data_IF_796746053147
#
_entry.id   IF_796746053147
#
_cell.length_a   1.000
_cell.length_b   1.000
_cell.length_c   1.000
_cell.angle_alpha   90.00
_cell.angle_beta   90.00
_cell.angle_gamma   90.00
#
_symmetry.space_group_name_H-M   'P 1'
#
loop_
_entity.id
_entity.type
_entity.pdbx_description
1 polymer ?
#
# COMPACT_ATOMS: atom_id res chain seq x y z
N UNK A 1 -8.92 48.24 -36.44
CA UNK A 1 -8.47 48.76 -34.90
C UNK A 1 -9.20 47.49 -33.79
N UNK A 2 -10.42 46.69 -34.06
CA UNK A 2 -10.60 45.67 -33.17
C UNK A 2 -9.83 44.66 -33.00
N UNK A 3 -9.31 43.87 -34.61
CA UNK A 3 -9.08 42.61 -34.19
C UNK A 3 -7.19 42.93 -33.48
N UNK A 4 -6.93 44.09 -33.67
CA UNK A 4 -5.65 44.48 -33.06
C UNK A 4 -5.82 44.15 -31.46
N UNK A 5 -6.48 44.65 -31.05
CA UNK A 5 -7.27 44.59 -29.67
C UNK A 5 -7.09 43.06 -29.36
N UNK A 6 -8.03 42.45 -29.72
CA UNK A 6 -8.07 40.91 -29.97
C UNK A 6 -6.28 40.11 -29.92
N UNK A 7 -5.90 40.85 -30.56
CA UNK A 7 -4.55 39.79 -30.60
C UNK A 7 -3.63 40.17 -29.53
N UNK A 8 -3.49 41.46 -29.02
CA UNK A 8 -3.30 41.91 -28.01
C UNK A 8 -3.43 41.25 -26.75
N UNK A 9 -4.68 40.58 -26.37
CA UNK A 9 -5.21 40.22 -25.64
C UNK A 9 -4.77 38.65 -25.68
N UNK A 10 -5.12 38.11 -27.02
CA UNK A 10 -4.36 36.75 -26.61
C UNK A 10 -2.87 36.63 -26.45
N UNK A 11 -2.50 37.49 -27.06
CA UNK A 11 -0.90 37.53 -26.57
C UNK A 11 -0.64 37.58 -24.88
N UNK A 12 -1.52 38.85 -24.28
CA UNK A 12 -1.19 38.53 -22.68
C UNK A 12 -1.83 37.05 -22.12
N UNK A 13 -3.13 36.71 -22.83
CA UNK A 13 -3.41 35.57 -21.91
C UNK A 13 -2.41 34.66 -22.02
N UNK A 14 -1.72 34.11 -23.73
CA UNK A 14 -0.37 33.29 -23.67
C UNK A 14 0.26 33.32 -22.87
N UNK A 15 0.87 34.69 -22.34
CA UNK A 15 2.28 35.03 -21.40
C UNK A 15 1.60 34.47 -20.02
N UNK A 16 0.23 34.66 -19.74
CA UNK A 16 -0.06 34.79 -17.98
C UNK A 16 -0.03 33.14 -17.68
N UNK A 17 -0.19 33.31 -16.05
CA UNK A 17 -0.40 31.91 -15.31
C UNK A 17 -2.09 32.42 -15.59
N UNK A 18 -2.45 31.06 -15.30
CA UNK A 18 -4.28 31.17 -15.15
C UNK A 18 -4.82 30.39 -13.82
N UNK A 19 -5.83 30.43 -13.02
CA UNK A 19 -6.17 30.05 -12.26
C UNK A 19 -7.02 28.94 -12.55
N UNK A 20 -7.56 28.00 -12.02
CA UNK A 20 -8.16 26.76 -12.47
C UNK A 20 -9.85 27.79 -12.49
N UNK A 21 -10.17 28.64 -12.17
CA UNK A 21 -11.49 29.48 -12.57
C UNK A 21 -11.12 29.96 -13.81
N UNK A 22 -10.01 30.35 -13.85
CA UNK A 22 -9.63 31.35 -15.50
C UNK A 22 -9.63 30.46 -16.56
N UNK A 23 -9.10 28.98 -16.36
CA UNK A 23 -9.02 28.00 -16.80
C UNK A 23 -10.19 27.57 -17.73
N UNK A 24 -11.32 27.71 -16.72
CA UNK A 24 -12.28 26.90 -16.95
C UNK A 24 -12.98 28.03 -17.81
N UNK A 25 -13.28 29.33 -17.91
CA UNK A 25 -13.54 30.70 -18.22
C UNK A 25 -13.06 30.58 -19.64
N UNK A 26 -11.41 30.24 -19.84
CA UNK A 26 -10.90 30.33 -21.25
C UNK A 26 -11.32 28.91 -21.79
N UNK A 27 -11.63 27.84 -21.34
CA UNK A 27 -12.01 26.66 -22.03
C UNK A 27 -13.57 26.65 -22.93
N UNK A 28 -14.59 27.47 -22.00
CA UNK A 28 -15.69 28.24 -22.48
C UNK A 28 -15.95 29.23 -23.14
N UNK A 29 -14.95 29.70 -23.36
CA UNK A 29 -14.69 30.64 -24.11
C UNK A 29 -14.03 30.39 -25.51
N UNK A 30 -13.27 29.58 -25.91
CA UNK A 30 -12.67 28.99 -26.88
C UNK A 30 -13.62 28.26 -27.56
N UNK A 31 -14.57 27.20 -26.83
CA UNK A 31 -15.59 26.83 -27.21
C UNK A 31 -16.53 27.24 -27.89
N UNK A 32 -16.56 28.42 -28.08
CA UNK A 32 -17.75 29.39 -27.85
C UNK A 32 -16.51 30.21 -29.69
N UNK A 33 -16.04 30.61 -29.57
CA UNK A 33 -15.24 31.28 -30.61
C UNK A 33 -13.61 30.54 -30.71
N UNK A 34 -13.77 30.77 -32.50
CA UNK A 34 -12.49 30.18 -33.06
C UNK A 34 -11.83 31.37 -33.48
N UNK A 35 -10.68 31.41 -33.37
CA UNK A 35 -9.67 32.77 -33.11
C UNK A 35 -8.67 31.77 -34.47
N UNK A 36 -7.88 32.37 -35.39
CA UNK A 36 -7.51 32.03 -36.88
C UNK A 36 -6.02 32.76 -36.43
N UNK A 37 -5.45 32.08 -35.31
CA UNK A 37 -4.42 32.30 -35.15
C UNK A 37 -3.36 31.61 -34.46
N UNK A 38 -1.60 31.80 -34.41
CA UNK A 38 -0.95 31.08 -34.02
C UNK A 38 -0.86 30.84 -32.57
N UNK A 39 -0.85 32.43 -32.16
CA UNK A 39 -1.28 32.27 -30.46
C UNK A 39 -2.67 31.74 -29.80
N UNK A 40 -3.41 31.41 -30.44
CA UNK A 40 -4.76 30.99 -30.23
C UNK A 40 -4.45 29.35 -29.74
N UNK A 41 -3.54 28.57 -30.64
CA UNK A 41 -3.03 27.33 -30.52
C UNK A 41 -1.93 26.96 -29.52
N UNK A 42 -1.32 28.08 -29.21
CA UNK A 42 -0.46 28.04 -28.06
C UNK A 42 -0.99 27.98 -26.63
N UNK A 43 -2.16 28.87 -26.30
CA UNK A 43 -3.15 29.23 -25.39
C UNK A 43 -3.99 27.31 -25.56
N UNK A 44 -4.58 26.88 -26.45
CA UNK A 44 -5.62 25.83 -26.63
C UNK A 44 -4.82 24.88 -25.82
N UNK A 45 -2.74 24.70 -26.38
CA UNK A 45 -1.80 23.85 -25.82
C UNK A 45 -1.69 23.76 -24.50
N UNK A 46 -2.45 24.67 -24.25
CA UNK A 46 -2.07 24.64 -22.48
C UNK A 46 -3.43 24.25 -21.92
N UNK A 47 -4.58 24.89 -22.47
CA UNK A 47 -5.35 24.16 -21.97
C UNK A 47 -5.96 22.80 -22.01
N UNK A 48 -5.55 22.13 -23.33
CA UNK A 48 -6.08 20.79 -23.81
C UNK A 48 -4.84 20.18 -23.45
N UNK A 49 -4.75 18.74 -23.27
CA UNK A 49 -3.66 18.13 -23.91
C UNK A 49 -3.67 17.92 -25.30
N UNK A 50 -3.41 17.94 -26.17
CA UNK A 50 -3.08 17.20 -27.13
C UNK A 50 -3.31 16.11 -27.39
N UNK A 51 -4.27 15.41 -28.21
CA UNK A 51 -4.74 14.04 -28.61
C UNK A 51 -3.83 13.53 -29.55
N UNK A 52 -2.87 13.62 -29.30
CA UNK A 52 -1.14 12.83 -30.43
C UNK A 52 -2.02 11.50 -29.94
N UNK A 53 -1.99 10.72 -30.78
CA UNK A 53 -2.90 9.18 -31.26
C UNK A 53 -1.44 8.47 -31.11
N UNK A 54 -0.31 8.90 -31.10
CA UNK A 54 1.03 8.30 -30.08
C UNK A 54 0.84 8.12 -28.97
N UNK A 55 0.92 6.97 -28.25
CA UNK A 55 0.35 6.35 -26.42
C UNK A 55 1.37 7.19 -26.01
N UNK A 56 0.81 8.36 -25.42
CA UNK A 56 1.80 8.81 -23.94
C UNK A 56 2.27 7.76 -22.65
N UNK A 57 3.51 7.51 -22.64
CA UNK A 57 3.66 6.48 -21.03
C UNK A 57 2.54 7.21 -20.42
N UNK A 58 1.81 6.24 -19.48
CA UNK A 58 0.94 6.47 -18.65
C UNK A 58 2.02 7.38 -17.08
N UNK A 59 1.28 8.47 -17.10
CA UNK A 59 2.62 9.30 -16.67
C UNK A 59 2.53 9.07 -15.12
N UNK A 60 1.26 8.82 -14.58
CA UNK A 60 0.87 7.84 -13.66
C UNK A 60 1.80 7.20 -13.02
N UNK A 61 2.11 5.70 -14.46
CA UNK A 61 3.12 5.09 -13.65
C UNK A 61 4.56 5.37 -13.80
N UNK A 62 4.81 5.81 -14.89
CA UNK A 62 6.37 6.84 -14.66
C UNK A 62 6.59 7.53 -13.43
N UNK A 63 6.19 8.42 -13.03
CA UNK A 63 5.78 8.57 -11.61
C UNK A 63 6.40 7.57 -10.49
N UNK A 64 5.11 6.78 -10.04
CA UNK A 64 5.30 5.65 -9.23
C UNK A 64 6.45 4.97 -9.54
N UNK A 65 6.91 4.48 -10.62
CA UNK A 65 8.05 3.52 -10.90
C UNK A 65 9.49 4.63 -10.79
N UNK A 66 9.02 5.40 -10.67
CA UNK A 66 10.25 6.63 -10.25
C UNK A 66 10.69 6.69 -9.16
N UNK A 67 9.77 6.77 -8.39
CA UNK A 67 9.02 7.28 -6.82
C UNK A 67 10.25 5.97 -6.04
N UNK A 68 9.61 4.89 -6.43
CA UNK A 68 9.71 3.58 -6.19
C UNK A 68 11.94 2.98 -6.33
N UNK A 69 12.19 3.74 -7.17
CA UNK A 69 13.45 3.21 -7.44
C UNK A 69 13.91 4.91 -6.86
N UNK A 70 14.10 5.45 -6.29
CA UNK A 70 13.59 6.76 -5.93
C UNK A 70 15.29 6.72 -4.66
N UNK A 71 16.83 7.03 -5.01
CA UNK A 71 17.49 6.83 -3.89
C UNK A 71 17.52 7.96 -2.70
N UNK A 72 17.39 9.32 -3.21
CA UNK A 72 17.62 10.14 -2.12
C UNK A 72 16.06 10.24 -1.21
N UNK A 73 16.16 9.93 0.29
CA UNK A 73 15.09 9.55 1.12
C UNK A 73 14.13 10.83 1.43
N UNK A 74 14.81 11.67 1.48
CA UNK A 74 14.15 13.13 1.76
C UNK A 74 13.14 13.30 0.44
N UNK A 75 14.00 13.11 -0.87
CA UNK A 75 12.98 13.26 -2.10
C UNK A 75 11.89 12.83 -2.46
N UNK A 76 11.79 11.15 -2.76
CA UNK A 76 11.39 10.32 -2.06
C UNK A 76 10.00 10.09 -1.50
N UNK A 77 10.29 10.63 0.04
CA UNK A 77 9.26 10.87 0.73
C UNK A 77 8.13 12.40 0.61
N UNK A 78 8.90 13.28 -0.06
CA UNK A 78 7.78 14.13 -0.30
C UNK A 78 7.28 14.07 -1.57
N UNK A 79 7.68 13.28 -3.03
CA UNK A 79 7.63 12.78 -3.85
C UNK A 79 6.16 11.77 -3.48
N UNK A 80 6.40 10.80 -2.92
CA UNK A 80 4.99 9.94 -2.40
C UNK A 80 4.40 10.82 -2.00
N UNK A 81 4.70 11.65 -1.18
CA UNK A 81 3.45 12.56 -0.19
C UNK A 81 2.60 13.07 -1.65
N UNK A 82 3.15 13.75 -2.39
CA UNK A 82 2.58 14.58 -3.47
C UNK A 82 2.30 14.35 -4.83
N UNK A 83 2.23 13.29 -4.90
CA UNK A 83 1.99 11.38 -6.33
C UNK A 83 0.51 11.20 -5.63
N UNK A 84 1.00 10.28 -4.25
CA UNK A 84 -0.43 10.05 -3.62
C UNK A 84 -1.77 11.28 -3.22
N UNK A 85 -1.05 12.33 -3.05
CA UNK A 85 -2.09 13.68 -2.86
C UNK A 85 -2.91 13.63 -4.44
N UNK A 86 -1.89 13.59 -5.47
CA UNK A 86 -2.88 13.45 -6.68
C UNK A 86 -3.39 12.30 -7.16
N UNK A 87 -2.85 11.45 -6.92
CA UNK A 87 -4.01 10.09 -7.13
C UNK A 87 -4.92 9.47 -6.33
N UNK A 88 -5.15 9.63 -5.22
CA UNK A 88 -6.27 10.00 -4.03
C UNK A 88 -7.81 10.18 -4.80
N UNK A 89 -8.60 9.79 -4.31
CA UNK A 89 -10.10 10.01 -4.92
C UNK A 89 -10.38 11.28 -4.28
N UNK A 90 -9.49 12.30 -3.12
CA UNK A 90 -10.15 13.23 -2.85
C UNK A 90 -9.53 14.45 -3.27
N UNK A 91 -8.58 14.05 -4.28
CA UNK A 91 -7.67 15.61 -4.61
C UNK A 91 -9.27 16.40 -5.00
N UNK A 92 -8.94 17.75 -4.98
CA UNK A 92 -9.75 18.76 -5.80
C UNK A 92 -9.66 18.58 -7.31
N UNK A 93 -9.21 17.82 -8.12
CA UNK A 93 -9.00 17.58 -9.16
C UNK A 93 -10.20 16.68 -9.55
N UNK A 94 -11.43 17.21 -9.58
CA UNK A 94 -12.19 16.20 -10.08
C UNK A 94 -12.19 16.52 -11.56
N UNK A 95 -12.47 15.88 -12.49
CA UNK A 95 -11.74 14.92 -14.05
C UNK A 95 -10.29 15.40 -13.98
N UNK A 96 -9.44 15.10 -14.23
CA UNK A 96 -8.53 14.80 -15.35
C UNK A 96 -7.96 13.31 -14.76
N UNK A 97 -8.10 12.54 -15.40
CA UNK A 97 -7.12 10.98 -16.35
C UNK A 97 -5.40 11.21 -15.58
N UNK A 98 -5.66 10.68 -14.87
CA UNK A 98 -4.16 10.35 -13.87
C UNK A 98 -5.02 8.80 -14.14
N UNK A 99 -4.86 7.95 -15.41
CA UNK A 99 -5.53 7.11 -15.66
C UNK A 99 -4.05 5.53 -15.68
N UNK A 100 -4.11 5.65 -14.16
CA UNK A 100 -3.41 4.77 -13.47
C UNK A 100 -4.00 3.40 -13.52
N UNK A 101 -3.80 2.61 -14.64
CA UNK A 101 -4.68 1.03 -14.25
C UNK A 101 -4.34 0.40 -13.26
N UNK A 102 -4.96 -0.81 -12.51
CA UNK A 102 -5.15 -1.35 -11.95
C UNK A 102 -3.66 -2.19 -11.86
N UNK A 103 -3.64 -2.42 -13.59
CA UNK A 103 -2.20 -3.41 -13.91
C UNK A 103 -0.95 -2.87 -13.92
N UNK A 104 -0.79 -1.81 -14.02
CA UNK A 104 0.04 -0.87 -14.04
C UNK A 104 0.76 -1.03 -12.38
N UNK A 105 0.24 -0.87 -11.48
CA UNK A 105 0.22 -0.57 -10.24
C UNK A 105 1.16 -1.78 -9.47
N UNK A 106 -0.06 -2.89 -10.03
CA UNK A 106 0.37 -4.07 -9.63
C UNK A 106 1.83 -4.68 -10.20
N UNK A 107 2.13 -4.23 -11.15
CA UNK A 107 3.18 -4.48 -12.13
C UNK A 107 3.90 -4.36 -11.56
N UNK A 108 4.41 -2.65 -10.85
CA UNK A 108 5.26 -2.08 -9.98
C UNK A 108 5.53 -2.91 -8.82
N UNK A 109 4.19 -3.31 -8.15
CA UNK A 109 4.21 -3.83 -6.46
C UNK A 109 4.65 -5.15 -6.91
N UNK A 110 4.87 -5.86 -7.87
CA UNK A 110 5.78 -7.22 -8.28
C UNK A 110 7.30 -7.15 -8.29
N UNK A 111 7.52 -5.57 -9.37
CA UNK A 111 8.48 -5.73 -9.46
C UNK A 111 9.31 -4.84 -7.98
N UNK A 112 8.80 -4.04 -6.82
CA UNK A 112 8.90 -4.25 -5.18
C UNK A 112 9.38 -5.27 -5.13
N UNK A 113 8.10 -6.29 -4.52
CA UNK A 113 8.53 -7.49 -4.15
C UNK A 113 9.68 -8.65 -4.50
N UNK A 114 9.50 -8.20 -5.90
CA UNK A 114 11.12 -8.99 -6.61
C UNK A 114 12.21 -8.66 -6.40
N UNK A 115 12.27 -7.39 -6.16
CA UNK A 115 13.36 -6.60 -5.04
C UNK A 115 13.00 -6.72 -3.98
N UNK A 116 12.58 -6.89 -3.09
CA UNK A 116 12.69 -7.01 -1.73
C UNK A 116 13.15 -8.62 -1.74
N UNK A 117 12.77 -9.43 -2.27
CA UNK A 117 12.99 -11.05 -2.10
C UNK A 117 14.63 -11.19 -2.61
N UNK A 118 15.02 -10.37 -3.72
CA UNK A 118 16.63 -10.08 -4.30
C UNK A 118 17.26 -9.98 -2.67
N UNK A 119 17.26 -8.89 -1.92
CA UNK A 119 17.51 -7.85 -0.76
C UNK A 119 17.90 -8.75 0.15
N UNK A 120 16.59 -9.88 0.49
CA UNK A 120 17.00 -10.96 1.65
C UNK A 120 17.58 -12.03 1.06
N UNK A 121 17.66 -12.80 -0.39
CA UNK A 121 18.44 -13.22 -0.49
C UNK A 121 20.10 -12.83 -0.21
N UNK A 122 20.55 -11.77 -0.96
CA UNK A 122 21.45 -10.59 -0.56
C UNK A 122 21.87 -10.65 0.84
N UNK A 123 20.97 -10.68 1.61
CA UNK A 123 21.30 -10.68 3.20
C UNK A 123 21.60 -12.02 3.89
N UNK A 124 21.20 -12.91 3.50
CA UNK A 124 21.16 -14.11 3.47
C UNK A 124 22.54 -15.30 3.10
N UNK A 125 22.87 -14.59 2.28
CA UNK A 125 24.17 -15.02 1.73
C UNK A 125 25.47 -14.20 2.20
N UNK A 126 25.19 -13.02 2.80
CA UNK A 126 26.25 -12.40 3.45
C UNK A 126 26.38 -13.20 4.59
N UNK A 127 25.98 -14.00 5.17
CA UNK A 127 26.91 -14.96 6.41
C UNK A 127 28.04 -15.62 6.10
N UNK A 128 28.34 -15.40 4.54
CA UNK A 128 29.48 -16.29 4.24
C UNK A 128 30.59 -15.18 4.05
N UNK A 129 31.38 -15.02 4.62
CA UNK A 129 32.88 -13.57 4.89
C UNK A 129 33.85 -13.54 3.42
N UNK A 130 33.68 -14.34 2.56
CA UNK A 130 34.40 -14.41 1.24
C UNK A 130 34.09 -13.59 0.05
N UNK A 131 32.91 -12.99 0.23
CA UNK A 131 32.35 -12.39 -1.23
C UNK A 131 32.36 -10.87 -0.75
N UNK A 132 32.66 -10.44 0.10
CA UNK A 132 32.92 -8.85 0.84
C UNK A 132 33.32 -8.17 -0.75
N UNK A 133 34.11 -8.73 -1.41
CA UNK A 133 34.54 -7.96 -2.40
C UNK A 133 33.94 -6.98 -3.48
N UNK A 134 33.83 -5.89 -3.43
CA UNK A 134 33.11 -5.06 -4.71
C UNK A 134 31.51 -4.69 -4.83
N UNK A 135 30.63 -4.23 -3.74
CA UNK A 135 29.86 -3.33 -4.36
C UNK A 135 29.52 -2.34 -3.31
N UNK A 136 29.75 -1.31 -4.18
CA UNK A 136 29.78 0.33 -3.49
C UNK A 136 28.29 0.32 -3.29
N UNK A 137 27.72 -0.15 -1.83
CA UNK A 137 26.29 0.14 -1.26
C UNK A 137 26.42 1.30 -0.39
N UNK A 138 26.69 2.48 -0.27
CA UNK A 138 26.87 3.21 1.58
C UNK A 138 25.50 3.42 2.00
N UNK A 139 25.14 2.42 1.80
CA UNK A 139 23.75 2.28 3.04
C UNK A 139 23.93 0.94 3.64
N UNK A 140 23.81 0.53 4.26
CA UNK A 140 23.55 -0.85 5.17
C UNK A 140 21.79 -1.87 4.78
N UNK A 141 22.33 -2.75 4.45
CA UNK A 141 21.25 -3.70 3.92
C UNK A 141 20.06 -3.40 4.60
N UNK A 142 19.85 -3.53 5.48
CA UNK A 142 18.85 -3.46 6.55
C UNK A 142 17.81 -1.69 5.88
N UNK A 143 18.74 -1.03 5.85
CA UNK A 143 17.99 0.19 5.61
C UNK A 143 18.02 -0.18 3.86
N UNK A 144 17.95 -0.98 3.13
CA UNK A 144 17.28 -0.88 1.33
C UNK A 144 16.58 -2.26 1.91
N UNK A 145 16.42 -2.37 2.48
CA UNK A 145 15.08 -3.27 2.96
C UNK A 145 14.07 -2.64 3.51
N UNK A 146 14.24 -2.28 4.42
CA UNK A 146 13.43 -1.06 5.17
C UNK A 146 12.75 -0.15 3.95
N UNK A 147 13.66 0.38 3.54
CA UNK A 147 13.09 1.37 1.97
C UNK A 147 12.13 0.51 1.31
N UNK A 148 12.55 -0.88 0.75
CA UNK A 148 11.90 -1.39 -0.02
C UNK A 148 10.07 -2.17 0.60
N UNK A 149 10.19 -2.05 1.41
CA UNK A 149 8.99 -2.55 2.55
C UNK A 149 8.53 -1.08 2.41
N UNK A 150 9.18 -0.19 2.65
CA UNK A 150 8.16 1.58 2.39
C UNK A 150 7.28 1.79 1.26
N UNK A 151 8.13 1.17 0.08
CA UNK A 151 7.86 1.00 -0.89
C UNK A 151 6.70 0.63 -1.33
N UNK A 152 6.65 -0.71 -0.53
CA UNK A 152 5.31 -1.82 -0.77
C UNK A 152 4.05 -1.23 0.15
N UNK A 153 4.56 -0.79 0.83
CA UNK A 153 3.32 -0.55 2.01
C UNK A 153 2.56 1.02 1.34
N UNK A 154 3.90 1.92 0.81
CA UNK A 154 3.32 2.97 -0.08
C UNK A 154 2.42 2.78 -1.46
N UNK A 155 2.52 2.10 -2.26
CA UNK A 155 2.05 1.21 -2.93
C UNK A 155 0.55 0.70 -2.50
N UNK A 156 0.62 -0.05 -1.42
CA UNK A 156 -0.65 -0.44 -0.91
C UNK A 156 -1.45 0.18 -0.23
N UNK A 157 -1.06 1.33 0.02
CA UNK A 157 -1.74 2.57 0.59
C UNK A 157 -2.52 3.64 -1.12
N UNK A 158 -2.12 3.36 -1.66
CA UNK A 158 -2.61 4.16 -3.30
C UNK A 158 -3.88 3.35 -3.70
N UNK A 159 -3.50 1.63 -3.57
CA UNK A 159 -4.43 0.61 -3.89
C UNK A 159 -5.41 0.66 -2.87
N UNK A 160 -5.24 0.73 -1.20
CA UNK A 160 -6.44 0.94 -0.60
C UNK A 160 -7.63 2.34 -0.30
N UNK A 161 -6.47 3.60 -0.89
CA UNK A 161 -7.54 4.93 -1.33
C UNK A 161 -8.20 4.26 -3.07
N UNK A 162 -7.83 3.19 -3.47
CA UNK A 162 -8.50 3.23 -4.85
C UNK A 162 -9.27 2.20 -4.73
N UNK A 163 -9.75 1.41 -3.40
CA UNK A 163 -10.71 0.17 -3.37
C UNK A 163 -10.11 -0.98 -4.46
N UNK A 164 -8.59 -1.17 -5.10
CA UNK A 164 -8.11 -2.06 -5.34
C UNK A 164 -7.21 -3.28 -5.11
N UNK A 165 -7.10 -2.77 -3.03
CA UNK A 165 -5.90 -3.45 -2.92
C UNK A 165 -6.49 -5.59 -2.19
N UNK A 166 -7.43 -5.81 -2.96
CA UNK A 166 -8.21 -7.51 -2.34
C UNK A 166 -7.20 -8.39 -3.25
N UNK A 167 -6.78 -8.03 -4.58
CA UNK A 167 -5.92 -9.12 -5.27
C UNK A 167 -4.33 -8.79 -4.32
N UNK A 168 -4.06 -8.17 -3.48
CA UNK A 168 -2.96 -7.66 -3.09
C UNK A 168 -2.52 -8.59 -1.57
N UNK A 169 -3.51 -9.21 -0.90
CA UNK A 169 -3.90 -10.16 -0.08
C UNK A 169 -3.20 -11.58 -0.62
N UNK A 170 -4.17 -11.90 -1.65
CA UNK A 170 -3.38 -12.97 -2.68
C UNK A 170 -1.68 -12.92 -2.96
N UNK A 171 -1.51 -12.02 -2.97
CA UNK A 171 0.12 -12.17 -3.62
C UNK A 171 0.67 -11.78 -2.79
N UNK A 172 0.47 -11.45 -1.06
CA UNK A 172 1.26 -11.51 -0.09
C UNK A 172 1.18 -12.36 0.78
N UNK A 173 -0.22 -13.39 0.42
CA UNK A 173 -0.12 -14.37 1.43
C UNK A 173 0.76 -15.98 0.81
N UNK A 174 0.36 -15.93 -0.66
CA UNK A 174 1.62 -16.66 -1.32
C UNK A 174 2.80 -16.63 -1.78
N UNK A 175 3.77 -15.42 -0.80
CA UNK A 175 5.28 -15.20 -0.33
C UNK A 175 5.95 -16.42 -0.38
N UNK A 176 5.54 -17.67 -0.33
CA UNK A 176 6.97 -18.70 0.46
C UNK A 176 7.94 -18.24 0.32
N UNK A 177 8.71 -17.71 -0.60
CA UNK A 177 9.85 -17.93 -0.68
C UNK A 177 10.26 -17.16 0.61
N UNK A 178 9.62 -15.71 0.96
CA UNK A 178 9.88 -14.40 1.92
C UNK A 178 9.52 -15.03 2.93
N UNK A 179 8.48 -15.92 3.24
CA UNK A 179 8.33 -16.62 4.40
C UNK A 179 9.42 -17.93 4.86
N UNK A 180 10.13 -18.47 4.14
CA UNK A 180 11.68 -19.43 4.14
C UNK A 180 12.71 -18.07 4.70
N UNK A 181 12.70 -17.26 4.28
CA UNK A 181 13.66 -16.03 4.51
C UNK A 181 13.37 -15.85 5.85
N UNK A 182 11.78 -15.40 6.45
CA UNK A 182 11.70 -15.14 7.52
C UNK A 182 11.99 -16.09 9.08
N UNK A 183 11.97 -17.10 8.49
CA UNK A 183 12.58 -18.21 9.17
C UNK A 183 13.81 -18.25 9.59
N UNK A 184 14.57 -17.53 8.98
CA UNK A 184 16.34 -17.55 9.02
C UNK A 184 16.72 -16.32 9.19
N UNK A 185 16.17 -15.70 9.03
CA UNK A 185 16.26 -14.03 9.21
C UNK A 185 16.51 -13.43 10.42
N UNK A 186 17.42 -12.82 10.88
CA UNK A 186 17.29 -11.88 12.19
C UNK A 186 15.93 -10.62 12.79
N UNK A 187 15.78 -10.82 13.94
CA UNK A 187 14.58 -10.20 14.19
C UNK A 187 14.46 -8.99 13.59
N UNK A 188 15.83 -8.23 13.59
CA UNK A 188 15.75 -6.60 13.10
C UNK A 188 15.84 -6.58 11.38
N UNK A 189 15.65 -7.82 10.73
CA UNK A 189 15.36 -7.65 9.28
C UNK A 189 13.88 -8.51 9.16
N UNK A 190 13.51 -9.64 9.95
CA UNK A 190 12.13 -10.37 9.40
C UNK A 190 11.02 -9.60 9.92
N UNK A 191 11.05 -8.69 11.02
CA UNK A 191 9.74 -7.88 11.25
C UNK A 191 9.68 -6.37 9.89
N UNK A 192 10.16 -6.39 9.59
CA UNK A 192 10.31 -5.10 8.09
C UNK A 192 9.00 -5.79 7.26
N UNK A 193 9.04 -7.50 7.17
CA UNK A 193 8.05 -7.89 5.88
C UNK A 193 6.87 -7.86 7.45
N UNK A 194 6.87 -8.02 8.76
CA UNK A 194 5.81 -8.18 9.36
C UNK A 194 4.95 -6.99 8.88
N UNK A 195 5.44 -5.72 8.77
CA UNK A 195 5.01 -4.24 8.57
C UNK A 195 4.06 -4.31 7.59
N UNK A 196 4.36 -4.97 6.42
CA UNK A 196 3.09 -5.32 5.53
C UNK A 196 2.24 -5.87 6.04
N UNK A 197 1.97 -7.27 6.46
CA UNK A 197 0.98 -8.06 7.17
C UNK A 197 0.60 -7.04 8.44
N UNK A 198 1.19 -6.15 9.05
CA UNK A 198 0.57 -5.31 9.72
C UNK A 198 -0.48 -4.24 9.33
N UNK A 199 -0.16 -3.93 8.30
CA UNK A 199 -1.13 -2.58 7.30
C UNK A 199 -2.52 -3.42 6.97
N UNK A 200 -2.40 -4.69 6.52
CA UNK A 200 -3.04 -5.55 6.06
C UNK A 200 -4.41 -5.99 6.97
N UNK A 201 -3.94 -6.48 8.45
CA UNK A 201 -4.71 -6.80 9.32
C UNK A 201 -5.47 -5.30 9.62
N UNK A 202 -4.67 -4.01 9.81
CA UNK A 202 -5.19 -2.61 10.14
C UNK A 202 -6.33 -2.23 8.81
N UNK A 203 -5.84 -2.60 7.81
CA UNK A 203 -7.31 -2.13 6.70
C UNK A 203 -8.14 -3.24 6.57
N UNK A 204 -8.09 -4.42 6.82
CA UNK A 204 -9.43 -5.65 6.70
C UNK A 204 -10.24 -4.83 8.21
N UNK A 205 -9.36 -5.00 9.28
CA UNK A 205 -10.59 -4.27 10.56
C UNK A 205 -10.94 -3.12 10.51
N UNK A 206 -10.43 -1.79 9.80
CA UNK A 206 -11.00 -0.90 9.38
C UNK A 206 -11.96 -0.79 8.20
N UNK A 207 -12.16 -1.72 7.95
CA UNK A 207 -13.16 -1.91 6.71
C UNK A 207 -12.53 -1.44 4.96
N UNK A 208 -11.51 -0.82 5.15
CA UNK A 208 -11.03 -0.07 3.94
C UNK A 208 -10.22 -1.20 3.35
N UNK A 209 -10.36 -2.09 3.40
CA UNK A 209 -10.23 -3.22 2.58
C UNK A 209 -11.28 -4.39 3.00
N UNK A 210 -11.87 -5.01 1.53
CA UNK A 210 -12.61 -6.01 1.80
C UNK A 210 -11.82 -7.43 0.76
N UNK A 211 -12.06 -8.87 1.24
CA UNK A 211 -11.40 -9.53 0.48
C UNK A 211 -12.59 -10.84 1.09
N UNK A 212 -12.28 -11.51 -0.04
CA UNK A 212 -13.40 -13.09 0.29
C UNK A 212 -12.67 -14.14 1.24
N UNK A 213 -13.05 -14.33 1.62
CA UNK A 213 -12.76 -15.77 3.04
C UNK A 213 -11.23 -17.02 2.98
N UNK A 214 -11.62 -16.68 1.30
CA UNK A 214 -10.11 -17.34 1.25
C UNK A 214 -9.01 -16.72 1.06
N UNK A 215 -8.99 -15.44 1.20
CA UNK A 215 -7.80 -14.73 0.94
C UNK A 215 -7.38 -14.38 2.24
N UNK A 216 -8.68 -14.13 2.94
CA UNK A 216 -7.95 -13.25 4.89
C UNK A 216 -7.66 -15.01 5.40
N UNK A 217 -8.64 -16.41 4.95
CA UNK A 217 -7.23 -17.46 5.46
C UNK A 217 -5.98 -17.75 4.94
N UNK A 218 -5.60 -17.48 4.04
CA UNK A 218 -4.06 -17.46 3.32
C UNK A 218 -3.57 -16.69 3.90
N UNK A 219 -3.77 -15.36 4.01
CA UNK A 219 -2.90 -14.10 4.82
C UNK A 219 -2.67 -14.55 6.43
N UNK A 220 -3.75 -15.75 7.11
CA UNK A 220 -3.55 -15.52 8.67
C UNK A 220 -3.01 -16.90 8.49
N UNK A 221 -3.09 -17.69 7.49
CA UNK A 221 -2.53 -19.16 7.81
C UNK A 221 -0.54 -19.02 6.98
N UNK A 222 -0.33 -18.00 6.67
CA UNK A 222 0.55 -17.59 6.06
C UNK A 222 1.58 -16.61 7.17
N UNK A 223 0.72 -15.55 7.76
CA UNK A 223 1.58 -14.48 8.39
C UNK A 223 1.44 -14.18 9.93
N UNK A 224 0.37 -15.00 9.90
CA UNK A 224 -0.18 -15.12 11.80
C UNK A 224 1.31 -15.26 12.55
N UNK A 225 1.77 -16.28 12.49
CA UNK A 225 2.98 -17.01 13.31
C UNK A 225 4.04 -16.36 13.31
N UNK A 226 4.39 -14.97 12.05
CA UNK A 226 5.71 -14.05 11.67
C UNK A 226 4.67 -13.42 12.89
N UNK A 227 4.11 -12.75 12.74
CA UNK A 227 3.44 -11.78 13.54
C UNK A 227 3.76 -11.96 14.71
N UNK A 228 3.19 -12.92 15.61
CA UNK A 228 3.46 -13.53 16.74
C UNK A 228 4.52 -13.32 17.08
N UNK A 229 5.82 -13.37 16.51
CA UNK A 229 7.23 -13.82 16.53
C UNK A 229 7.65 -12.71 16.98
N UNK A 230 7.00 -11.84 16.02
CA UNK A 230 7.93 -10.14 15.87
C UNK A 230 7.23 -9.35 16.61
N UNK A 231 6.16 -9.75 16.89
CA UNK A 231 5.34 -8.09 17.40
C UNK A 231 6.03 -7.76 19.04
N UNK A 232 7.37 -7.97 19.41
CA UNK A 232 7.73 -7.57 19.91
C UNK A 232 8.47 -6.88 19.28
N UNK A 233 8.96 -6.56 17.92
CA UNK A 233 9.98 -5.77 17.31
C UNK A 233 8.98 -4.46 16.87
N UNK A 234 7.63 -5.08 16.23
CA UNK A 234 6.91 -4.02 15.70
C UNK A 234 6.41 -2.67 17.01
N UNK A 235 6.25 -3.49 18.47
CA UNK A 235 6.58 -2.92 19.73
C UNK A 235 7.38 -1.52 19.76
N UNK A 236 8.50 -1.94 19.67
CA UNK A 236 9.91 -1.65 19.66
C UNK A 236 9.99 -0.18 18.66
N UNK A 237 9.95 -1.17 17.64
CA UNK A 237 9.72 -0.18 16.20
C UNK A 237 8.54 0.06 15.37
N UNK A 238 7.72 0.69 16.05
CA UNK A 238 6.57 1.06 15.24
C UNK A 238 6.11 1.50 13.91
N UNK A 239 7.52 2.53 13.60
CA UNK A 239 7.06 3.07 11.94
C UNK A 239 5.65 3.95 11.75
N UNK A 240 5.24 4.57 12.20
CA UNK A 240 3.37 4.95 12.21
C UNK A 240 2.68 3.97 12.30
N UNK A 241 2.91 2.84 13.07
CA UNK A 241 2.00 1.81 13.69
C UNK A 241 1.18 2.22 14.42
N UNK A 242 0.13 2.03 15.07
CA UNK A 242 -0.61 1.61 16.20
C UNK A 242 -0.79 0.46 16.68
N UNK A 243 0.24 0.62 17.66
CA UNK A 243 -0.20 -1.26 18.37
C UNK A 243 -1.07 -1.34 18.82
N UNK A 244 -1.84 -0.94 19.46
CA UNK A 244 -3.13 -0.88 19.66
C UNK A 244 -4.32 -1.29 19.00
N UNK A 245 -4.29 -0.60 17.55
CA UNK A 245 -5.10 -0.88 16.64
C UNK A 245 -4.44 -1.88 15.99
N UNK A 246 -3.20 -2.53 15.76
CA UNK A 246 -3.31 -3.57 15.00
C UNK A 246 -3.28 -5.10 15.76
N UNK A 247 -3.41 -5.03 17.28
CA UNK A 247 -3.79 -5.75 18.13
C UNK A 247 -5.14 -6.19 18.41
N UNK A 248 -5.89 -5.28 18.22
CA UNK A 248 -7.70 -5.25 17.94
C UNK A 248 -7.96 -5.74 15.82
N UNK A 249 -7.00 -5.17 15.58
CA UNK A 249 -7.38 -5.66 14.19
C UNK A 249 -6.64 -7.23 13.92
N UNK A 250 -5.96 -7.72 14.29
CA UNK A 250 -5.41 -9.33 14.24
C UNK A 250 -6.66 -9.83 14.74
N UNK A 251 -6.66 -9.64 16.14
CA UNK A 251 -8.54 -9.99 16.45
C UNK A 251 -9.37 -10.59 15.93
N UNK A 252 -10.09 -8.84 15.53
CA UNK A 252 -11.14 -8.81 14.54
C UNK A 252 -11.06 -9.52 13.35
N UNK A 253 -9.74 -9.77 12.75
CA UNK A 253 -9.59 -10.75 11.43
C UNK A 253 -9.66 -11.98 11.47
N UNK A 254 -9.24 -12.53 12.42
CA UNK A 254 -9.27 -13.99 13.04
C UNK A 254 -10.76 -14.09 12.97
N UNK A 255 -11.36 -13.55 14.00
CA UNK A 255 -13.38 -13.97 14.39
C UNK A 255 -13.92 -13.79 13.13
N UNK A 256 -13.51 -13.27 11.70
CA UNK A 256 -14.27 -13.07 10.45
C UNK A 256 -14.09 -14.93 9.71
N UNK A 257 -13.61 -15.83 9.95
CA UNK A 257 -13.15 -16.90 9.95
C UNK A 257 -14.10 -17.89 10.08
N UNK A 258 -14.38 -19.31 9.79
CA UNK A 258 -15.00 -20.04 10.83
C UNK A 258 -14.29 -20.44 11.54
N UNK A 259 -15.82 -21.51 12.42
CA UNK A 259 -14.97 -21.68 14.15
C UNK A 259 -13.93 -22.68 14.46
N UNK A 260 -13.48 -23.38 13.09
CA UNK A 260 -12.06 -24.66 12.98
C UNK A 260 -10.98 -23.92 12.85
N UNK A 261 -11.19 -22.69 12.03
CA UNK A 261 -9.95 -21.90 11.30
C UNK A 261 -9.04 -20.99 12.84
N UNK A 262 -10.59 -20.32 13.46
CA UNK A 262 -10.29 -19.46 14.80
C UNK A 262 -9.40 -20.42 15.74
N UNK A 263 -9.96 -21.61 16.20
CA UNK A 263 -10.03 -23.13 16.75
C UNK A 263 -7.90 -23.07 17.16
N UNK A 264 -7.70 -23.14 15.79
CA UNK A 264 -6.53 -23.45 15.59
C UNK A 264 -5.22 -22.15 15.61
N UNK A 265 -5.66 -20.96 15.16
CA UNK A 265 -5.22 -19.68 15.36
C UNK A 265 -4.89 -19.26 16.61
N UNK A 266 -6.08 -19.68 17.72
CA UNK A 266 -6.48 -19.14 18.88
C UNK A 266 -5.52 -20.00 19.65
N UNK A 267 -5.46 -21.18 19.50
CA UNK A 267 -4.28 -21.72 20.25
C UNK A 267 -2.94 -21.99 19.81
N UNK A 268 -2.78 -21.45 18.77
CA UNK A 268 -1.37 -21.34 18.45
C UNK A 268 -0.81 -19.61 19.28
N UNK A 269 -1.93 -18.71 18.75
CA UNK A 269 -1.76 -17.37 19.71
C UNK A 269 -1.67 -18.08 21.05
N UNK A 270 -2.13 -18.52 21.90
CA UNK A 270 -2.52 -18.74 23.65
C UNK A 270 -1.05 -19.62 23.86
N UNK A 271 -0.55 -20.29 23.05
CA UNK A 271 0.90 -21.22 22.91
C UNK A 271 2.06 -19.86 23.05
N UNK A 272 2.04 -19.08 21.91
CA UNK A 272 2.92 -17.93 22.07
C UNK A 272 2.49 -17.24 23.09
N UNK A 273 1.89 -16.83 23.49
CA UNK A 273 1.70 -15.86 24.15
C UNK A 273 2.01 -15.88 25.97
N UNK A 274 1.58 -17.42 26.16
CA UNK A 274 2.12 -18.09 27.48
C UNK A 274 3.43 -17.77 27.34
N UNK A 275 4.36 -17.96 26.49
CA UNK A 275 6.35 -18.15 26.30
C UNK A 275 6.42 -16.48 26.20
N UNK A 276 6.13 -15.83 25.87
CA UNK A 276 6.33 -14.40 25.28
C UNK A 276 5.79 -13.17 26.08
N UNK A 277 4.70 -13.57 26.59
CA UNK A 277 4.54 -12.27 27.47
C UNK A 277 3.62 -11.01 26.35
N UNK A 278 4.23 -10.21 26.76
CA UNK A 278 3.89 -8.95 26.51
C UNK A 278 4.35 -8.33 24.81
N UNK A 279 5.37 -8.93 25.08
CA UNK A 279 6.07 -9.21 23.44
C UNK A 279 5.01 -10.09 22.43
N UNK A 280 4.21 -10.29 22.44
CA UNK A 280 3.02 -11.41 21.91
C UNK A 280 1.81 -9.99 21.63
N UNK A 281 0.92 -10.61 21.08
CA UNK A 281 -0.22 -9.45 20.64
C UNK A 281 -1.09 -9.53 21.26
N UNK A 282 -1.65 -8.78 22.25
CA UNK A 282 -2.84 -9.20 23.47
C UNK A 282 -4.39 -9.54 22.57
N UNK A 283 -4.87 -10.88 21.95
CA UNK A 283 -5.94 -11.30 21.37
C UNK A 283 -6.92 -11.65 22.65
N UNK A 284 -6.48 -10.97 23.66
CA UNK A 284 -7.84 -11.58 24.95
C UNK A 284 -9.23 -11.33 24.33
N UNK A 285 -9.60 -10.41 23.98
CA UNK A 285 -11.03 -9.59 23.95
C UNK A 285 -11.51 -10.90 22.51
N UNK A 286 -10.80 -11.14 21.44
CA UNK A 286 -10.78 -11.89 20.65
C UNK A 286 -11.27 -13.20 20.74
N UNK A 287 -9.91 -13.60 21.75
CA UNK A 287 -10.45 -14.82 22.27
C UNK A 287 -11.98 -15.37 23.42
N UNK A 288 -12.05 -14.04 23.87
CA UNK A 288 -12.88 -14.34 25.02
C UNK A 288 -14.25 -14.32 24.10
N UNK A 289 -14.58 -13.34 22.62
CA UNK A 289 -15.67 -14.09 21.84
C UNK A 289 -15.75 -15.15 21.42
N UNK A 290 -14.86 -15.60 20.79
CA UNK A 290 -14.57 -17.44 20.45
C UNK A 290 -14.98 -18.39 21.41
N UNK A 291 -14.80 -17.81 22.73
CA UNK A 291 -15.19 -18.80 23.52
C UNK A 291 -16.26 -18.54 23.87
N UNK A 292 -16.89 -17.81 24.05
CA UNK A 292 -18.29 -17.76 24.07
C UNK A 292 -18.97 -17.95 23.00
N UNK A 293 -18.86 -17.97 21.64
CA UNK A 293 -19.42 -18.17 20.56
C UNK A 293 -19.52 -20.10 20.45
N UNK A 294 -18.17 -20.84 20.72
CA UNK A 294 -17.85 -21.65 20.88
C UNK A 294 -18.77 -23.07 21.83
N UNK A 295 -18.46 -22.50 23.02
CA UNK A 295 -19.13 -23.27 24.31
C UNK A 295 -20.13 -22.98 24.90
N UNK A 296 -20.41 -21.72 24.82
CA UNK A 296 -21.56 -21.23 25.92
C UNK A 296 -22.86 -21.37 24.53
N UNK A 297 -22.80 -21.35 23.65
CA UNK A 297 -24.42 -21.53 22.31
C UNK A 297 -24.32 -23.04 22.30
N UNK A 298 -23.33 -23.94 22.45
CA UNK A 298 -23.22 -25.57 22.19
C UNK A 298 -23.79 -26.21 23.55
N UNK A 299 -24.04 -25.52 24.74
CA UNK A 299 -24.49 -25.79 25.67
C UNK A 299 -25.95 -25.85 25.74
N UNK A 300 -26.88 -25.03 24.82
CA UNK A 300 -28.13 -24.50 24.65
C UNK A 300 -29.12 -25.80 23.74
N UNK A 301 -27.95 -25.82 23.04
CA UNK A 301 -28.20 -27.21 22.08
C UNK A 301 -28.50 -28.91 22.32
N UNK A 302 -27.55 -28.90 23.44
CA UNK A 302 -28.00 -30.24 24.11
C UNK A 302 -28.88 -30.42 25.39
N UNK A 303 -29.48 -28.91 25.78
CA UNK A 303 -30.09 -28.86 26.78
C UNK A 303 -31.86 -29.21 26.55
N UNK A 304 -31.51 -29.33 25.25
CA UNK A 304 -33.04 -29.10 24.78
C UNK A 304 -33.45 -30.79 24.58
N UNK A 305 -32.98 -31.44 24.05
CA UNK A 305 -33.06 -33.44 24.12
C UNK A 305 -32.62 -33.84 24.87
N UNK A 306 -33.03 -33.45 26.04
CA UNK A 306 -33.01 -34.06 27.33
C UNK A 306 -34.40 -34.23 28.19
N UNK A 307 -35.40 -33.17 27.93
CA UNK A 307 -36.71 -33.31 28.23
C UNK A 307 -37.40 -34.32 28.00
#
# INVERSE_FOLDING_TARGET
MFTKGVLSCLQYLEAVPWTEEEEEKLRNLFTRFKFDDETTRDILGRLYLHDSEDSQPNVARQLVCSITTCVNANARNELKSLVKGLLCKSSVYEKNHLDLSKDDLYSVCHSCIDSLISLFEEASNTANPERLTKKDTNKPMIERISRQVDNINWLLEIMLDGQIAEDFVDIWSDQHQLLKMHDNASPMVRYELSRVSAILFVAMATRKLQCRLEARSGLLQAWFAPMLLDFGWLQRCRKGLDIKVLQEAMGQTLLTLPLKQQHTLFMEWFHHFSRHGTECPNLSKAFQIWWRRSFLRGSETYAIESR
#
